data_IF_979399669098
#
_entry.id   IF_979399669098
#
_cell.length_a   1.000
_cell.length_b   1.000
_cell.length_c   1.000
_cell.angle_alpha   90.00
_cell.angle_beta   90.00
_cell.angle_gamma   90.00
#
_symmetry.space_group_name_H-M   'P 1'
#
loop_
_entity.id
_entity.type
_entity.pdbx_description
1 polymer ?
#
# COMPACT_ATOMS: atom_id res chain seq x y z
N UNK A 1 28.06 -0.99 16.84
CA UNK A 1 27.05 -0.16 17.72
C UNK A 1 25.65 0.18 17.14
N UNK A 2 24.71 0.03 17.85
CA UNK A 2 23.79 0.18 17.43
C UNK A 2 22.92 1.28 17.32
N UNK A 3 23.17 2.24 16.81
CA UNK A 3 23.29 3.75 16.28
C UNK A 3 21.50 3.93 15.30
N UNK A 4 21.20 2.97 15.13
CA UNK A 4 20.17 3.15 13.87
C UNK A 4 19.05 2.36 13.89
N UNK A 5 18.63 2.34 14.87
CA UNK A 5 17.12 1.81 15.42
C UNK A 5 16.09 2.73 15.24
N UNK A 6 16.50 3.76 15.89
CA UNK A 6 15.30 4.96 16.42
C UNK A 6 14.60 5.19 14.77
N UNK A 7 12.86 5.26 15.25
CA UNK A 7 11.96 5.63 14.62
C UNK A 7 11.63 7.47 14.52
N UNK A 8 12.13 7.86 13.59
CA UNK A 8 11.86 9.37 13.41
C UNK A 8 9.97 9.81 12.72
N UNK A 9 9.48 9.89 13.37
CA UNK A 9 7.74 10.65 13.31
C UNK A 9 8.11 12.10 12.78
N UNK A 10 7.41 12.27 11.80
CA UNK A 10 7.43 13.96 11.24
C UNK A 10 6.00 14.11 10.29
N UNK A 11 5.73 15.44 10.83
CA UNK A 11 4.22 16.01 9.70
C UNK A 11 5.04 16.59 9.09
N UNK A 12 4.21 16.68 7.83
CA UNK A 12 4.18 17.29 6.56
C UNK A 12 3.32 18.57 6.35
N UNK A 13 2.84 19.02 6.92
CA UNK A 13 2.03 20.29 5.70
C UNK A 13 2.45 20.22 4.65
N UNK A 14 1.20 20.32 4.35
CA UNK A 14 1.33 19.83 2.22
C UNK A 14 -0.09 20.31 1.81
N UNK A 15 0.33 20.69 0.51
CA UNK A 15 -1.04 20.64 -0.10
C UNK A 15 -1.62 19.94 -1.67
N UNK A 16 -2.68 19.29 -2.03
CA UNK A 16 -2.44 18.82 -2.93
C UNK A 16 -3.95 19.03 -3.88
N UNK A 17 -3.79 19.46 -5.02
CA UNK A 17 -5.29 19.65 -5.85
C UNK A 17 -6.01 21.38 -5.06
N UNK A 18 -5.11 21.62 -4.12
CA UNK A 18 -5.91 22.79 -3.59
C UNK A 18 -6.20 22.79 -2.12
N UNK A 19 -6.25 21.01 -1.69
CA UNK A 19 -6.65 20.50 -0.43
C UNK A 19 -5.59 20.63 0.69
N UNK A 20 -5.64 21.36 1.38
CA UNK A 20 -4.62 21.22 2.62
C UNK A 20 -4.63 19.78 3.44
N UNK A 21 -3.41 19.37 3.40
CA UNK A 21 -2.64 18.31 3.76
C UNK A 21 -2.17 18.32 5.42
N UNK A 22 -1.77 17.95 6.57
CA UNK A 22 -1.21 17.74 7.22
C UNK A 22 -0.55 16.05 7.37
N UNK A 23 0.57 15.47 6.47
CA UNK A 23 0.75 14.26 6.19
C UNK A 23 1.79 13.82 7.32
N UNK A 24 1.02 12.90 7.79
CA UNK A 24 2.39 12.08 8.71
C UNK A 24 2.36 10.84 8.69
N UNK A 25 4.31 10.45 8.60
CA UNK A 25 5.22 9.97 8.26
C UNK A 25 6.24 8.90 9.75
N UNK A 26 6.61 8.35 9.02
CA UNK A 26 7.44 7.76 10.04
C UNK A 26 8.95 7.51 9.22
N UNK A 27 9.69 7.51 9.51
CA UNK A 27 11.16 7.30 8.60
C UNK A 27 12.21 6.72 9.95
N UNK A 28 13.41 6.67 9.13
CA UNK A 28 15.08 6.01 9.14
C UNK A 28 16.05 6.21 8.45
N UNK A 29 16.81 7.00 9.05
CA UNK A 29 18.06 7.33 8.00
C UNK A 29 18.81 5.84 7.84
N UNK A 30 19.73 5.90 6.74
CA UNK A 30 20.57 4.79 6.08
C UNK A 30 21.37 5.21 5.18
N UNK A 31 22.28 4.40 4.69
CA UNK A 31 23.21 4.54 3.46
C UNK A 31 23.04 3.93 2.18
N UNK A 32 22.33 2.21 1.99
CA UNK A 32 21.47 2.41 1.11
C UNK A 32 20.57 2.98 0.25
N UNK A 33 20.19 2.62 -0.66
CA UNK A 33 18.94 2.84 -1.25
C UNK A 33 17.50 3.26 -0.32
N UNK A 34 16.91 4.48 0.06
CA UNK A 34 15.71 4.41 0.60
C UNK A 34 14.50 3.31 -0.03
N UNK A 35 13.70 2.48 0.75
CA UNK A 35 12.45 2.08 0.74
C UNK A 35 11.51 2.83 1.25
N UNK A 36 10.69 3.04 0.24
CA UNK A 36 9.22 3.74 0.54
C UNK A 36 8.08 2.77 0.55
N UNK A 37 7.35 3.21 1.67
CA UNK A 37 6.06 2.28 1.53
C UNK A 37 4.57 2.99 1.63
N UNK A 38 3.93 2.26 0.93
CA UNK A 38 2.73 2.80 0.54
C UNK A 38 1.53 1.53 1.23
N UNK A 39 0.83 1.96 2.01
CA UNK A 39 0.04 1.37 2.95
C UNK A 39 -1.67 0.75 2.08
N UNK A 40 -1.81 0.00 2.89
CA UNK A 40 -3.25 -0.12 2.32
C UNK A 40 -4.57 0.02 2.97
N UNK A 41 -5.92 0.28 2.31
CA UNK A 41 -6.82 0.94 2.71
C UNK A 41 -6.96 0.20 4.38
N UNK A 42 -6.80 0.55 5.12
CA UNK A 42 -7.47 0.52 6.71
C UNK A 42 -5.89 0.45 7.54
N UNK A 43 -5.14 -0.07 6.66
CA UNK A 43 -3.58 0.26 7.41
C UNK A 43 -3.15 1.44 7.94
N UNK A 44 -1.93 1.30 8.61
CA UNK A 44 -1.03 2.64 8.69
C UNK A 44 0.29 2.48 8.40
N UNK A 45 1.10 3.79 8.74
CA UNK A 45 2.74 3.28 8.65
C UNK A 45 3.08 2.99 9.64
N UNK A 46 2.67 2.22 10.79
CA UNK A 46 3.11 1.88 11.90
C UNK A 46 2.95 0.38 11.52
N UNK A 47 2.28 -0.24 10.48
CA UNK A 47 2.18 -1.51 9.86
C UNK A 47 3.56 -2.02 9.44
N UNK A 48 4.52 -1.05 8.98
CA UNK A 48 5.94 -1.26 8.62
C UNK A 48 6.73 -0.91 9.78
N UNK A 49 6.51 -0.37 10.75
CA UNK A 49 7.06 -0.05 11.81
C UNK A 49 8.66 -1.03 12.42
N UNK A 50 8.35 -2.37 12.41
CA UNK A 50 9.01 -3.52 12.11
C UNK A 50 9.91 -3.70 11.46
N UNK A 51 10.21 -3.03 10.17
CA UNK A 51 11.59 -2.58 9.82
C UNK A 51 13.01 -2.66 10.04
N UNK A 52 12.86 -2.21 11.42
CA UNK A 52 13.81 -1.87 11.90
C UNK A 52 14.24 -3.05 12.84
N UNK A 53 13.68 -3.81 12.84
CA UNK A 53 14.09 -5.08 13.93
C UNK A 53 14.71 -6.14 12.64
N UNK A 54 14.57 -6.17 11.19
CA UNK A 54 15.00 -6.85 10.39
C UNK A 54 16.89 -6.30 9.88
N UNK A 55 17.75 -7.37 10.24
CA UNK A 55 19.12 -6.71 10.16
C UNK A 55 19.46 -6.45 8.57
N UNK A 56 19.09 -7.46 8.05
CA UNK A 56 19.58 -7.32 6.44
C UNK A 56 19.02 -5.77 5.55
N UNK A 57 17.56 -5.30 6.30
CA UNK A 57 17.13 -4.02 6.12
C UNK A 57 17.67 -3.04 6.58
N UNK A 58 18.49 -2.99 7.76
CA UNK A 58 18.90 -1.98 8.30
C UNK A 58 19.81 -1.24 7.69
N UNK A 59 20.61 -1.33 6.49
CA UNK A 59 21.37 -0.48 6.06
C UNK A 59 20.94 0.37 5.44
N UNK A 60 19.40 0.00 4.52
CA UNK A 60 17.65 0.73 4.01
C UNK A 60 17.65 1.99 4.27
N UNK A 61 17.20 3.26 4.33
CA UNK A 61 16.60 4.29 4.55
C UNK A 61 15.44 3.98 4.03
N UNK A 62 14.40 4.14 5.06
CA UNK A 62 12.78 4.06 4.79
C UNK A 62 12.14 4.92 5.38
N UNK A 63 11.24 5.17 4.71
CA UNK A 63 9.77 5.88 4.42
C UNK A 63 8.33 5.33 4.68
N UNK A 64 7.55 6.01 5.42
CA UNK A 64 6.35 5.41 5.38
C UNK A 64 5.31 6.16 5.80
N UNK A 65 4.00 6.73 5.25
CA UNK A 65 2.96 7.68 6.06
C UNK A 65 1.97 7.21 5.55
N UNK A 66 0.89 7.48 6.11
CA UNK A 66 -0.51 7.71 6.22
C UNK A 66 -1.00 8.52 5.44
N UNK A 67 -1.73 7.84 4.06
CA UNK A 67 -2.43 8.09 2.88
C UNK A 67 -3.42 8.97 3.73
N UNK A 68 -3.69 10.10 2.79
CA UNK A 68 -5.29 10.76 3.44
C UNK A 68 -6.63 9.59 3.37
N UNK A 69 -7.21 10.51 4.64
CA UNK A 69 -8.35 9.41 5.46
C UNK A 69 -7.70 8.68 6.30
N UNK A 70 -6.78 8.00 6.08
CA UNK A 70 -6.02 6.92 6.88
C UNK A 70 -5.06 7.53 8.27
N UNK A 71 -4.90 6.79 9.40
CA UNK A 71 -3.71 6.74 10.09
C UNK A 71 -3.83 8.05 11.04
N UNK A 72 -3.26 8.81 10.96
CA UNK A 72 -2.91 10.32 11.55
C UNK A 72 -2.68 11.20 10.77
N UNK A 73 -2.99 11.41 9.22
CA UNK A 73 -2.88 12.17 8.69
C UNK A 73 -4.39 13.15 8.32
N UNK A 74 -4.20 14.46 8.60
CA UNK A 74 -5.01 15.54 8.17
C UNK A 74 -5.38 15.42 6.92
N UNK A 75 -6.54 16.16 6.73
CA UNK A 75 -7.07 16.03 5.32
C UNK A 75 -8.17 17.05 5.40
N UNK A 76 -8.33 18.22 4.90
CA UNK A 76 -8.96 19.34 5.08
C UNK A 76 -10.18 18.90 4.35
N UNK A 77 -10.37 18.58 3.08
CA UNK A 77 -11.53 17.62 2.81
C UNK A 77 -11.00 16.35 1.78
N UNK A 78 -12.46 15.21 2.48
CA UNK A 78 -12.26 13.78 2.33
C UNK A 78 -13.09 13.50 0.85
N UNK A 79 -13.60 14.18 0.65
CA UNK A 79 -15.11 14.09 -0.54
C UNK A 79 -13.93 13.99 -1.97
N UNK A 80 -13.15 14.47 -2.18
CA UNK A 80 -12.28 14.56 -3.44
C UNK A 80 -11.06 13.23 -3.21
N UNK A 81 -10.74 12.48 -2.62
CA UNK A 81 -10.30 11.73 -2.07
C UNK A 81 -9.79 10.74 -3.34
N UNK A 82 -9.03 10.40 -3.87
CA UNK A 82 -9.09 9.18 -5.63
C UNK A 82 -7.61 8.56 -4.87
N UNK A 83 -7.31 7.70 -6.30
CA UNK A 83 -6.19 7.06 -6.12
C UNK A 83 -5.31 7.92 -7.04
N UNK A 84 -6.11 8.98 -7.56
CA UNK A 84 -4.99 9.83 -8.42
C UNK A 84 -4.54 10.89 -7.24
N UNK A 85 -5.48 11.47 -6.75
CA UNK A 85 -5.21 12.29 -5.08
C UNK A 85 -4.39 11.45 -3.93
N UNK A 86 -4.32 10.14 -4.35
CA UNK A 86 -3.27 9.69 -3.52
C UNK A 86 -1.85 9.71 -4.10
N UNK A 87 -1.94 9.42 -5.38
CA UNK A 87 -0.51 9.52 -5.89
C UNK A 87 0.25 10.85 -6.04
N UNK A 88 -0.71 11.85 -6.04
CA UNK A 88 0.07 13.28 -5.81
C UNK A 88 0.52 13.51 -4.62
N UNK A 89 -0.51 13.07 -3.65
CA UNK A 89 0.04 12.87 -2.15
C UNK A 89 1.69 12.40 -2.31
N UNK A 90 1.82 10.63 -2.65
CA UNK A 90 2.78 10.54 -2.29
C UNK A 90 4.01 10.71 -2.87
N UNK A 91 3.96 11.66 -4.14
CA UNK A 91 4.71 12.48 -4.82
C UNK A 91 5.61 13.50 -3.83
N UNK A 92 4.46 14.12 -3.39
CA UNK A 92 4.57 15.18 -2.15
C UNK A 92 5.78 14.75 -1.32
N UNK A 93 5.59 13.61 -0.44
CA UNK A 93 6.22 12.95 0.36
C UNK A 93 7.71 12.73 -0.04
N UNK A 94 7.74 12.19 -1.22
CA UNK A 94 9.07 11.61 -1.65
C UNK A 94 9.68 12.83 -2.51
N UNK A 95 8.93 14.27 -2.54
CA UNK A 95 9.64 15.44 -3.12
C UNK A 95 10.91 15.97 -1.41
N UNK A 96 9.37 16.34 -0.56
CA UNK A 96 9.97 16.60 0.66
C UNK A 96 11.35 16.03 1.32
N UNK A 97 11.23 14.67 1.10
CA UNK A 97 12.41 14.06 1.49
C UNK A 97 13.50 13.95 0.61
N UNK A 98 13.20 14.20 -0.41
CA UNK A 98 14.50 14.38 -1.43
C UNK A 98 14.86 13.24 -2.01
N UNK A 99 14.43 11.89 -2.34
CA UNK A 99 14.72 11.02 -2.29
C UNK A 99 14.42 11.02 -4.06
N UNK A 100 15.17 10.64 -4.74
CA UNK A 100 15.88 10.63 -6.28
C UNK A 100 15.66 8.73 -6.68
N UNK A 101 16.00 8.26 -5.87
CA UNK A 101 15.55 6.67 -6.40
C UNK A 101 15.53 5.76 -5.15
N UNK A 102 14.30 5.13 -5.04
CA UNK A 102 14.21 4.33 -4.18
C UNK A 102 13.47 2.83 -4.39
N UNK A 103 13.66 2.02 -3.83
CA UNK A 103 12.73 0.97 -3.57
C UNK A 103 11.81 1.25 -3.23
N UNK A 104 10.43 0.39 -4.28
CA UNK A 104 9.15 1.18 -3.54
C UNK A 104 8.37 -0.47 -3.45
N UNK A 105 7.45 -0.40 -2.16
CA UNK A 105 6.72 -1.18 -1.28
C UNK A 105 5.01 -0.38 -1.09
N UNK A 106 4.47 -1.41 -2.21
CA UNK A 106 2.69 -1.00 -1.90
C UNK A 106 1.89 -1.93 -1.53
N UNK A 107 1.01 -1.94 -0.74
CA UNK A 107 -0.19 -3.05 -0.44
C UNK A 107 -1.25 -2.47 -0.40
N UNK A 108 -2.00 -3.26 -1.35
CA UNK A 108 -3.36 -3.27 -1.78
C UNK A 108 -3.77 -1.63 -2.17
N UNK A 109 -4.54 -1.04 -2.04
CA UNK A 109 -4.57 0.47 -2.18
C UNK A 109 -3.43 1.57 -2.88
N UNK A 110 -2.43 1.23 -1.79
CA UNK A 110 -0.82 1.71 -1.88
C UNK A 110 -0.21 0.74 -2.46
N UNK A 111 -0.52 -0.43 -3.21
CA UNK A 111 -0.02 -1.53 -4.37
C UNK A 111 -0.30 -0.34 -5.83
N UNK A 112 -1.68 -0.40 -5.86
CA UNK A 112 -2.19 0.30 -6.82
C UNK A 112 -1.68 1.77 -7.04
N UNK A 113 -1.49 2.56 -6.51
CA UNK A 113 -1.00 4.23 -6.13
C UNK A 113 0.39 3.93 -6.89
N UNK A 114 0.97 2.72 -5.76
CA UNK A 114 2.70 2.43 -6.28
C UNK A 114 3.07 2.17 -7.85
N UNK A 115 2.11 1.41 -8.46
CA UNK A 115 2.10 0.68 -9.79
C UNK A 115 2.08 2.38 -10.54
N UNK A 116 1.02 2.96 -9.97
CA UNK A 116 0.36 4.04 -11.12
C UNK A 116 2.17 5.32 -10.86
N UNK A 117 2.72 5.28 -9.72
CA UNK A 117 3.47 5.75 -9.49
C UNK A 117 5.13 5.53 -10.48
N UNK A 118 5.16 3.97 -10.16
CA UNK A 118 6.25 3.30 -10.88
C UNK A 118 6.19 3.24 -12.59
N UNK A 119 4.49 3.24 -13.01
CA UNK A 119 4.63 3.81 -14.07
C UNK A 119 4.70 5.27 -14.81
N UNK A 120 4.82 6.02 -13.63
CA UNK A 120 4.80 8.07 -14.13
C UNK A 120 6.20 8.01 -14.24
N UNK A 121 6.95 7.44 -13.37
CA UNK A 121 8.37 8.03 -12.67
C UNK A 121 8.98 7.00 -13.06
N UNK A 122 9.36 5.85 -13.77
CA UNK A 122 9.90 4.92 -13.99
C UNK A 122 11.56 4.80 -13.35
N UNK A 123 12.11 5.80 -14.21
CA UNK A 123 13.63 6.46 -13.96
C UNK A 123 13.88 6.63 -12.02
N UNK A 124 13.04 6.70 -11.31
CA UNK A 124 13.02 7.05 -9.96
C UNK A 124 12.74 5.94 -9.29
N UNK A 125 12.52 4.93 -10.03
CA UNK A 125 11.85 3.56 -8.77
C UNK A 125 12.88 2.39 -9.82
N UNK A 126 14.03 2.16 -8.57
CA UNK A 126 14.83 0.70 -8.52
C UNK A 126 14.18 -0.20 -8.31
N UNK A 127 13.31 -0.84 -7.51
CA UNK A 127 12.42 -2.27 -7.69
C UNK A 127 11.00 -1.74 -6.97
N UNK A 128 10.20 -3.07 -7.82
CA UNK A 128 9.11 -2.66 -7.08
C UNK A 128 8.00 -3.84 -6.03
N UNK A 129 7.97 -3.96 -5.31
CA UNK A 129 7.03 -4.99 -4.22
C UNK A 129 5.50 -4.62 -4.40
N UNK A 130 4.75 -5.56 -5.42
CA UNK A 130 3.14 -5.22 -4.94
C UNK A 130 2.75 -6.23 -4.34
N UNK A 131 2.36 -6.04 -2.85
CA UNK A 131 1.57 -6.89 -2.25
C UNK A 131 0.22 -7.00 -2.00
N UNK A 132 -0.29 -7.75 -3.19
CA UNK A 132 -1.53 -8.04 -3.36
C UNK A 132 -2.73 -6.84 -3.68
N UNK A 133 -1.95 -5.53 -4.57
CA UNK A 133 -2.24 -3.94 -5.16
C UNK A 133 -2.59 -4.65 -6.64
N UNK A 134 -3.72 -3.91 -6.20
CA UNK A 134 -5.08 -4.05 -7.97
C UNK A 134 -4.01 -4.39 -8.79
N UNK A 135 -4.01 -4.87 -10.05
CA UNK A 135 -3.85 -5.46 -11.14
C UNK A 135 -4.63 -5.76 -11.98
N UNK A 136 -5.88 -6.31 -11.97
CA UNK A 136 -6.78 -6.72 -12.62
C UNK A 136 -8.07 -6.26 -11.90
N UNK A 137 -9.64 -6.48 -12.23
CA UNK A 137 -10.92 -6.61 -12.32
C UNK A 137 -11.24 -7.21 -11.05
N UNK A 138 -10.18 -8.34 -10.91
CA UNK A 138 -10.62 -9.55 -9.83
C UNK A 138 -10.00 -9.27 -8.31
N UNK A 139 -9.18 -8.07 -8.44
CA UNK A 139 -8.59 -7.57 -7.13
C UNK A 139 -9.56 -7.00 -6.29
N UNK A 140 -10.70 -6.14 -6.93
CA UNK A 140 -11.73 -5.43 -6.86
C UNK A 140 -12.76 -6.01 -5.86
N UNK A 141 -12.33 -7.13 -5.33
CA UNK A 141 -13.72 -7.34 -4.81
C UNK A 141 -14.20 -6.87 -3.38
N UNK A 142 -13.67 -6.68 -2.50
CA UNK A 142 -14.05 -5.73 -1.32
C UNK A 142 -14.46 -4.34 -2.11
N UNK A 143 -13.47 -3.55 -2.58
CA UNK A 143 -14.05 -2.04 -3.13
C UNK A 143 -14.93 -2.14 -4.32
N UNK A 144 -15.23 -3.08 -4.80
CA UNK A 144 -16.69 -3.29 -5.84
C UNK A 144 -17.87 -2.84 -5.42
N UNK A 145 -18.23 -3.35 -3.67
CA UNK A 145 -19.32 -3.36 -2.79
C UNK A 145 -19.76 -1.62 -3.00
N UNK A 146 -18.99 -1.19 -2.47
CA UNK A 146 -19.28 0.75 -2.89
C UNK A 146 -20.04 0.79 -3.94
N UNK A 147 -20.11 -0.11 -5.62
CA UNK A 147 -21.44 0.19 -6.46
C UNK A 147 -22.42 -0.22 -5.77
N UNK A 148 -22.65 -1.20 -5.47
CA UNK A 148 -23.86 -1.61 -5.29
C UNK A 148 -24.84 -1.17 -3.77
N UNK A 149 -24.07 0.41 -3.67
CA UNK A 149 -24.32 1.06 -2.08
C UNK A 149 -25.02 2.78 -2.53
N UNK A 150 -26.37 2.49 -2.78
CA UNK A 150 -26.38 4.05 -2.88
C UNK A 150 -26.81 4.64 -1.90
N UNK A 151 -26.42 5.86 -2.21
CA UNK A 151 -25.90 6.70 -0.91
C UNK A 151 -26.68 7.45 0.26
N UNK A 152 -26.99 6.23 0.99
CA UNK A 152 -27.59 6.53 2.47
C UNK A 152 -27.26 5.88 3.03
N UNK A 153 -25.78 6.88 3.92
CA UNK A 153 -24.79 6.81 4.75
C UNK A 153 -24.07 6.43 4.91
N UNK A 154 -22.78 7.01 4.35
CA UNK A 154 -21.21 6.23 4.40
C UNK A 154 -20.93 5.58 5.45
N UNK A 155 -21.07 5.99 6.82
CA UNK A 155 -21.00 5.53 7.98
C UNK A 155 -21.39 4.25 8.23
N UNK A 156 -22.79 4.03 7.80
CA UNK A 156 -23.62 2.64 7.60
C UNK A 156 -22.63 1.60 6.59
N UNK A 157 -22.31 1.79 5.65
CA UNK A 157 -21.80 0.91 4.15
C UNK A 157 -20.28 0.89 5.37
N UNK A 158 -20.17 2.09 6.20
CA UNK A 158 -18.38 1.32 6.54
C UNK A 158 -18.69 0.33 7.43
N UNK A 159 -19.52 0.69 8.79
CA UNK A 159 -19.98 -0.10 9.38
C UNK A 159 -20.42 -1.69 9.26
N UNK A 160 -21.09 -1.73 8.21
CA UNK A 160 -21.51 -3.12 7.29
C UNK A 160 -20.20 -3.93 6.92
N UNK A 161 -19.18 -2.77 6.04
CA UNK A 161 -18.22 -3.22 5.77
C UNK A 161 -16.65 -3.81 6.53
N UNK A 162 -17.21 -3.55 8.15
CA UNK A 162 -16.18 -3.62 9.28
C UNK A 162 -16.41 -4.94 9.04
N UNK A 163 -18.10 -5.44 9.69
CA UNK A 163 -18.84 -6.42 9.96
C UNK A 163 -18.74 -7.97 8.99
N UNK A 164 -18.45 -7.21 7.70
CA UNK A 164 -18.48 -8.19 7.06
C UNK A 164 -17.24 -8.88 7.13
N UNK A 165 -16.02 -8.03 6.86
CA UNK A 165 -14.94 -8.21 6.52
C UNK A 165 -14.09 -9.49 8.14
N UNK A 166 -14.79 -8.42 9.31
CA UNK A 166 -14.83 -9.65 10.69
C UNK A 166 -14.97 -10.55 10.53
N UNK A 167 -15.78 -11.52 9.32
CA UNK A 167 -16.74 -13.02 9.77
C UNK A 167 -16.00 -13.24 8.74
N UNK A 168 -15.00 -12.76 7.63
CA UNK A 168 -14.42 -13.49 6.34
C UNK A 168 -13.50 -14.40 7.06
N UNK A 169 -13.35 -15.81 6.78
CA UNK A 169 -12.59 -16.82 7.12
C UNK A 169 -11.34 -16.43 6.07
N UNK A 170 -10.48 -15.36 6.62
CA UNK A 170 -9.20 -15.22 6.24
C UNK A 170 -8.72 -14.67 7.10
N UNK A 171 -7.24 -15.26 7.40
CA UNK A 171 -6.42 -15.20 7.98
C UNK A 171 -5.97 -13.17 8.32
N UNK A 172 -5.68 -12.74 9.58
CA UNK A 172 -5.92 -11.34 10.04
C UNK A 172 -7.14 -10.60 9.72
N UNK A 173 -8.46 -11.20 8.80
CA UNK A 173 -9.30 -10.11 8.80
C UNK A 173 -9.48 -10.14 10.03
N UNK A 174 -10.39 -10.48 10.95
CA UNK A 174 -11.12 -10.02 11.74
C UNK A 174 -10.25 -8.56 12.72
N UNK A 175 -8.66 -9.06 12.95
CA UNK A 175 -7.84 -8.16 13.60
C UNK A 175 -7.72 -7.21 12.88
N UNK A 176 -7.92 -6.83 11.28
CA UNK A 176 -7.73 -5.72 10.36
C UNK A 176 -9.64 -4.95 11.00
N UNK A 177 -10.27 -5.61 10.49
CA UNK A 177 -11.95 -5.75 11.01
C UNK A 177 -11.75 -4.37 11.99
N UNK A 178 -10.90 -4.92 12.70
CA UNK A 178 -11.28 -4.34 14.96
C UNK A 178 -10.67 -3.28 14.79
N UNK A 179 -9.38 -2.73 14.13
CA UNK A 179 -9.03 -1.22 13.80
C UNK A 179 -9.40 -0.48 12.93
N UNK A 180 -10.19 -0.87 12.01
CA UNK A 180 -10.66 -0.01 11.10
C UNK A 180 -11.06 1.32 11.29
N UNK A 181 -11.93 1.22 12.36
CA UNK A 181 -13.05 3.05 12.87
C UNK A 181 -11.55 3.23 13.41
N UNK A 182 -10.25 3.38 14.20
CA UNK A 182 -9.41 4.20 14.29
C UNK A 182 -8.55 4.28 13.35
N UNK A 183 -8.51 3.66 12.15
CA UNK A 183 -7.23 3.81 11.40
C UNK A 183 -7.97 4.50 10.17
N UNK A 184 -9.18 4.72 10.11
CA UNK A 184 -9.84 5.32 8.58
C UNK A 184 -11.29 6.11 8.89
N UNK A 185 -11.51 7.42 8.26
CA UNK A 185 -12.39 8.39 8.13
C UNK A 185 -13.60 7.53 7.15
N UNK A 186 -14.91 7.79 7.39
CA UNK A 186 -15.74 6.80 6.90
C UNK A 186 -16.10 7.80 5.41
N UNK A 187 -15.42 8.85 5.57
CA UNK A 187 -15.74 9.94 4.35
C UNK A 187 -14.75 9.53 3.55
N UNK A 188 -13.89 9.14 3.40
CA UNK A 188 -12.69 9.14 2.46
C UNK A 188 -13.26 7.77 1.85
N UNK A 189 -13.88 7.21 1.86
CA UNK A 189 -14.00 5.68 1.59
C UNK A 189 -14.61 5.78 0.30
N UNK A 190 -16.23 6.25 0.12
CA UNK A 190 -16.49 6.30 -1.53
C UNK A 190 -15.60 6.78 -2.91
N UNK A 191 -14.61 7.70 -2.31
CA UNK A 191 -13.73 8.57 -2.78
C UNK A 191 -12.61 7.28 -3.93
N UNK A 192 -11.96 6.84 -2.40
CA UNK A 192 -10.91 6.20 -2.46
C UNK A 192 -11.58 4.55 -3.51
N UNK A 193 -12.83 3.75 -3.17
CA UNK A 193 -13.08 2.76 -3.32
C UNK A 193 -14.13 2.92 -4.95
N UNK A 194 -14.48 3.84 -5.32
CA UNK A 194 -14.85 4.06 -6.66
C UNK A 194 -13.61 4.43 -7.57
N UNK A 195 -12.37 5.07 -7.35
CA UNK A 195 -11.56 5.63 -7.96
C UNK A 195 -10.84 3.85 -8.27
N UNK A 196 -10.83 3.08 -7.34
CA UNK A 196 -10.23 1.66 -7.19
C UNK A 196 -10.64 0.64 -8.48
N UNK A 197 -12.01 0.67 -8.19
CA UNK A 197 -13.41 0.31 -9.15
C UNK A 197 -12.49 0.76 -10.33
N UNK A 198 -12.77 1.65 -10.90
CA UNK A 198 -12.51 2.61 -11.95
C UNK A 198 -11.22 2.36 -12.97
N UNK A 199 -10.11 2.43 -12.08
CA UNK A 199 -8.81 1.85 -12.49
C UNK A 199 -8.84 0.28 -12.93
N UNK A 200 -9.26 -0.41 -11.75
CA UNK A 200 -9.13 -1.58 -12.03
C UNK A 200 -9.48 -2.36 -12.97
N UNK A 201 -10.99 -1.65 -13.46
CA UNK A 201 -11.71 -1.95 -14.90
C UNK A 201 -11.32 -1.57 -16.21
N UNK A 202 -10.63 0.08 -16.04
CA UNK A 202 -10.47 0.99 -17.22
C UNK A 202 -8.91 0.93 -17.24
N UNK A 203 -8.33 1.39 -16.23
CA UNK A 203 -6.71 1.51 -16.04
C UNK A 203 -5.49 0.76 -16.84
N UNK A 204 -6.06 -0.23 -17.28
CA UNK A 204 -4.95 -1.49 -18.30
C UNK A 204 -4.32 -1.39 -17.07
N UNK A 205 -4.15 -2.11 -15.76
CA UNK A 205 -3.53 -2.19 -14.68
C UNK A 205 -2.25 -3.47 -14.91
N UNK A 206 -2.49 -4.54 -15.39
CA UNK A 206 -1.66 -5.65 -15.76
C UNK A 206 -0.43 -5.53 -16.93
N UNK A 207 -1.08 -4.48 -17.67
CA UNK A 207 -0.31 -3.73 -18.82
C UNK A 207 0.72 -3.12 -18.16
N UNK A 208 0.40 -2.33 -17.59
CA UNK A 208 1.29 -1.19 -16.67
C UNK A 208 2.07 -2.03 -15.83
N UNK A 209 1.66 -3.01 -15.26
CA UNK A 209 2.43 -3.83 -14.24
C UNK A 209 3.95 -4.62 -14.76
N UNK A 210 3.41 -5.41 -15.58
CA UNK A 210 4.64 -6.44 -16.85
C UNK A 210 4.96 -5.26 -17.75
N UNK A 211 4.59 -4.02 -18.27
CA UNK A 211 5.52 -3.41 -18.53
C UNK A 211 6.53 -2.48 -18.02
N UNK A 212 6.36 -2.38 -16.33
CA UNK A 212 7.34 -1.87 -15.83
C UNK A 212 9.04 -2.16 -15.94
N UNK A 213 10.20 -1.48 -15.84
CA UNK A 213 11.36 -1.11 -16.59
C UNK A 213 12.36 -2.19 -14.90
N UNK A 214 11.82 -2.10 -14.30
CA UNK A 214 12.69 -2.24 -13.05
C UNK A 214 12.17 -3.84 -12.91
N UNK A 215 13.45 -4.68 -11.61
CA UNK A 215 12.75 -5.38 -11.03
C UNK A 215 11.39 -5.48 -10.63
N UNK A 216 10.37 -6.34 -10.68
CA UNK A 216 9.48 -6.41 -9.52
C UNK A 216 8.85 -7.62 -8.72
N UNK A 217 8.33 -7.68 -7.87
CA UNK A 217 7.76 -9.04 -6.94
C UNK A 217 6.05 -8.67 -6.75
N UNK A 218 5.62 -9.22 -7.45
CA UNK A 218 4.45 -9.84 -6.62
C UNK A 218 3.84 -10.69 -5.55
N UNK A 219 3.56 -10.18 -3.83
CA UNK A 219 3.75 -11.24 -3.44
C UNK A 219 2.16 -10.92 -2.86
N UNK A 220 1.59 -12.22 -2.45
CA UNK A 220 0.34 -12.83 -2.15
C UNK A 220 0.36 -13.81 -0.71
N UNK A 221 -1.17 -13.52 -0.16
CA UNK A 221 -1.20 -14.70 0.92
C UNK A 221 -1.53 -16.20 0.52
N UNK A 222 -1.06 -17.47 0.86
CA UNK A 222 -1.34 -18.82 0.66
C UNK A 222 -2.66 -18.75 0.13
N UNK A 223 -3.73 -18.28 0.70
CA UNK A 223 -5.29 -17.87 0.71
C UNK A 223 -5.70 -17.62 -0.81
N UNK A 224 -5.05 -16.50 -1.48
CA UNK A 224 -4.78 -16.01 -2.49
C UNK A 224 -3.77 -16.67 -3.95
N UNK A 225 -3.26 -18.01 -3.86
CA UNK A 225 -2.62 -18.33 -4.44
C UNK A 225 -3.50 -19.56 -5.96
N UNK A 226 -4.63 -18.92 -5.88
CA UNK A 226 -5.85 -19.29 -7.06
C UNK A 226 -5.68 -18.04 -7.91
N UNK A 227 -5.49 -16.46 -7.74
CA UNK A 227 -5.60 -15.68 -8.00
C UNK A 227 -5.18 -15.73 -9.97
N UNK A 228 -6.03 -15.71 -11.01
CA UNK A 228 -6.50 -16.38 -12.32
C UNK A 228 -4.64 -15.66 -13.13
N UNK A 229 -4.18 -14.96 -12.49
CA UNK A 229 -3.05 -14.07 -13.38
C UNK A 229 -1.80 -14.65 -13.07
N UNK A 230 -1.49 -15.20 -11.61
CA UNK A 230 -0.49 -15.53 -11.38
C UNK A 230 0.28 -16.45 -12.54
N UNK A 231 0.03 -17.06 -12.93
CA UNK A 231 0.83 -17.87 -14.36
C UNK A 231 1.26 -16.95 -15.40
N UNK A 232 0.57 -15.55 -15.82
CA UNK A 232 0.92 -14.48 -16.68
C UNK A 232 2.02 -13.81 -15.74
N UNK A 233 1.82 -13.55 -15.07
CA UNK A 233 2.80 -12.55 -13.59
C UNK A 233 4.37 -13.28 -14.32
N UNK A 234 4.24 -14.71 -13.88
CA UNK A 234 5.40 -15.51 -14.03
C UNK A 234 6.17 -15.75 -15.20
N UNK A 235 5.52 -15.93 -16.40
CA UNK A 235 5.81 -15.96 -17.63
C UNK A 235 6.21 -14.07 -18.29
N UNK A 236 6.18 -13.36 -17.55
CA UNK A 236 6.48 -11.93 -18.05
C UNK A 236 7.42 -11.41 -16.73
N UNK A 237 8.22 -12.00 -16.30
CA UNK A 237 9.57 -12.12 -15.43
C UNK A 237 9.09 -11.36 -14.01
N UNK A 238 8.12 -11.20 -13.70
CA UNK A 238 7.80 -11.02 -12.21
C UNK A 238 8.02 -12.47 -11.25
N UNK A 239 8.87 -11.50 -10.45
CA UNK A 239 9.30 -12.90 -9.16
C UNK A 239 7.76 -12.69 -8.12
N UNK A 240 7.05 -14.17 -7.97
CA UNK A 240 6.31 -14.70 -7.25
C UNK A 240 6.09 -14.95 -5.89
N UNK A 241 6.10 -14.61 -4.75
CA UNK A 241 6.42 -14.69 -3.64
C UNK A 241 4.94 -15.43 -2.56
N UNK A 242 4.39 -16.57 -2.56
CA UNK A 242 3.85 -16.94 -1.51
C UNK A 242 4.15 -16.59 -0.18
N UNK A 243 3.02 -16.22 0.71
CA UNK A 243 3.53 -16.19 2.01
C UNK A 243 2.63 -16.95 3.43
N UNK A 244 3.05 -17.91 3.69
CA UNK A 244 2.35 -19.39 4.42
C UNK A 244 1.31 -19.05 5.54
N UNK A 245 0.78 -19.65 5.71
CA UNK A 245 -0.56 -19.25 6.35
C UNK A 245 -1.23 -17.54 6.47
N UNK A 246 -1.32 -17.12 5.97
CA UNK A 246 -1.35 -15.70 4.81
C UNK A 246 -2.67 -15.66 4.14
N UNK A 247 -3.44 -14.84 4.45
CA UNK A 247 -4.54 -14.28 3.33
C UNK A 247 -4.03 -12.56 3.01
N UNK A 248 -4.67 -11.72 2.87
CA UNK A 248 -4.47 -10.30 2.38
C UNK A 248 -3.57 -9.82 3.24
N UNK A 249 -3.23 -9.93 4.53
CA UNK A 249 -2.64 -8.45 5.17
C UNK A 249 -1.20 -10.09 5.53
N UNK A 250 0.38 -9.72 4.85
CA UNK A 250 0.90 -10.32 5.50
C UNK A 250 2.03 -9.19 6.80
N UNK A 251 1.80 -8.60 6.79
CA UNK A 251 2.29 -7.28 8.29
C UNK A 251 1.39 -7.66 9.46
N UNK A 252 0.08 -8.52 8.94
CA UNK A 252 -0.59 -8.94 10.40
C UNK A 252 -0.41 -10.33 10.58
N UNK A 253 -0.25 -11.37 9.15
CA UNK A 253 -0.49 -12.68 9.31
C UNK A 253 1.03 -13.44 9.99
N UNK A 254 1.96 -12.56 8.81
CA UNK A 254 3.36 -13.51 8.64
C UNK A 254 4.19 -12.00 8.72
N UNK A 255 4.05 -11.58 9.15
CA UNK A 255 5.34 -10.54 9.13
C UNK A 255 6.83 -10.51 8.78
N UNK A 256 7.27 -11.87 9.48
CA UNK A 256 8.53 -12.69 9.73
C UNK A 256 8.80 -12.84 8.33
N UNK A 257 8.37 -13.65 7.86
CA UNK A 257 8.22 -14.28 6.25
C UNK A 257 7.82 -13.02 5.17
N UNK A 258 6.60 -11.93 5.25
CA UNK A 258 6.95 -10.75 4.87
C UNK A 258 8.43 -9.78 4.52
N UNK A 259 9.11 -9.80 5.73
CA UNK A 259 10.35 -9.23 5.95
C UNK A 259 11.51 -9.86 4.84
N UNK A 260 11.40 -11.26 5.50
CA UNK A 260 12.69 -12.10 4.76
C UNK A 260 12.94 -12.06 3.17
N UNK A 261 11.16 -12.45 2.72
CA UNK A 261 11.54 -12.39 1.04
C UNK A 261 11.33 -10.77 0.55
N UNK A 262 11.15 -9.28 1.30
CA UNK A 262 11.26 -8.08 0.87
C UNK A 262 13.16 -8.02 0.70
N UNK A 263 13.36 -8.75 2.04
CA UNK A 263 14.87 -8.21 2.24
C UNK A 263 15.68 -9.24 1.14
N UNK A 264 15.40 -10.14 1.03
CA UNK A 264 15.82 -11.13 -0.40
C UNK A 264 15.58 -10.99 -1.75
N UNK A 265 14.74 -10.34 -1.97
CA UNK A 265 14.10 -9.34 -3.26
C UNK A 265 15.47 -8.07 -3.51
N UNK A 266 15.56 -7.18 -2.24
CA UNK A 266 16.06 -6.63 -2.69
C UNK A 266 17.51 -6.58 -2.49
N UNK A 267 18.13 -7.77 -2.04
CA UNK A 267 19.92 -8.06 -2.26
C UNK A 267 19.90 -8.74 -3.80
N UNK A 268 19.10 -9.01 -4.47
CA UNK A 268 19.22 -9.40 -5.63
C UNK A 268 18.89 -8.10 -6.88
N UNK A 269 18.82 -6.81 -6.71
CA UNK A 269 19.11 -5.71 -7.31
C UNK A 269 19.43 -4.36 -7.11
#
# INVERSE_FOLDING_TARGET
MPENRELALVRLPSQVDGVELNLSAIHRAGKAAPIVFLHGFGSTKEDYADIVRHEALAAHPFLAYDAPGCGETYCADLSDISIPFLLKTAQRVIEHFKLDRFHLVGHSMGGLTALLLAHKYPQHVLSFVNIEGNIAPEDCFLSRQILQFPEQNVERFFADFIDRTRHMPAYASALYASSLHHKVRAAAVPGIFRSMVDLSDSGKLMQKFIGLRCPKMFMYGEQNATLSYLGLLRTNGVRLTEIPACGHFPMYSNPIAMWTQIAAFLADV
#
